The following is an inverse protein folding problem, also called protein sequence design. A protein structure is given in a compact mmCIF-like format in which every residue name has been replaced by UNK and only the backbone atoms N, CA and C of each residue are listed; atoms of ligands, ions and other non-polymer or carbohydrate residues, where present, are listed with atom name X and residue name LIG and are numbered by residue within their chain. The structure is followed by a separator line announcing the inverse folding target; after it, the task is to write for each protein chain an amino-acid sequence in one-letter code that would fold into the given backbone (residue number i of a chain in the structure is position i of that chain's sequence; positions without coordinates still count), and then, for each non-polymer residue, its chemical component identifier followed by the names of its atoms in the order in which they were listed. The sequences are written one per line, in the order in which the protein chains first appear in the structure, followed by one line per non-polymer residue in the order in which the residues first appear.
data_IF_556310561468
#
_entry.id   IF_556310561468
#
_cell.length_a   1.000
_cell.length_b   1.000
_cell.length_c   1.000
_cell.angle_alpha   90.00
_cell.angle_beta   90.00
_cell.angle_gamma   90.00
#
_symmetry.space_group_name_H-M   'P 1'
#
loop_
_entity.id
_entity.type
_entity.pdbx_description
1 polymer ?
#
# COMPACT_ATOMS: atom_id res chain seq x y z
N UNK A 1 54.40 -7.22 30.86
CA UNK A 1 54.22 -7.45 30.13
C UNK A 1 53.79 -8.94 29.65
N UNK A 2 52.25 -8.68 28.79
CA UNK A 2 51.34 -9.52 28.53
C UNK A 2 51.45 -9.96 27.30
N UNK A 3 51.88 -11.37 26.78
CA UNK A 3 51.91 -11.96 25.44
C UNK A 3 50.40 -12.31 25.08
N UNK A 4 50.20 -12.13 23.90
CA UNK A 4 49.39 -12.29 23.36
C UNK A 4 49.11 -13.70 22.89
N UNK A 5 47.42 -14.22 22.70
CA UNK A 5 46.95 -15.33 22.10
C UNK A 5 46.22 -14.86 21.41
N UNK A 6 45.80 -14.93 20.20
CA UNK A 6 45.12 -14.61 19.39
C UNK A 6 44.53 -15.77 18.82
N UNK A 7 43.11 -15.89 19.47
CA UNK A 7 41.87 -16.97 19.20
C UNK A 7 41.19 -16.11 18.02
N UNK A 8 41.38 -17.15 16.75
CA UNK A 8 40.78 -17.00 15.51
C UNK A 8 39.06 -18.04 16.25
N UNK A 9 38.11 -16.82 16.31
CA UNK A 9 36.55 -17.92 16.26
C UNK A 9 36.61 -17.73 14.89
N UNK A 10 36.16 -19.01 14.10
CA UNK A 10 35.40 -19.37 12.68
C UNK A 10 34.69 -19.74 13.29
N UNK A 11 33.68 -18.26 12.96
CA UNK A 11 32.04 -18.23 12.69
C UNK A 11 31.56 -19.13 11.92
N UNK A 12 30.82 -20.38 12.54
CA UNK A 12 30.38 -21.11 11.06
C UNK A 12 29.08 -20.47 10.50
N UNK A 13 29.33 -19.67 9.86
CA UNK A 13 28.23 -19.45 9.13
C UNK A 13 27.49 -20.61 8.08
N UNK A 14 26.29 -20.73 8.82
CA UNK A 14 25.58 -22.56 8.86
C UNK A 14 24.96 -21.27 7.72
N UNK A 15 25.07 -21.44 6.53
CA UNK A 15 24.15 -21.65 4.83
C UNK A 15 23.02 -22.55 5.60
N UNK A 16 21.73 -21.93 5.80
CA UNK A 16 20.84 -22.83 5.93
C UNK A 16 19.95 -21.91 4.68
N UNK A 17 20.49 -23.63 4.00
CA UNK A 17 19.16 -23.55 2.78
C UNK A 17 18.00 -23.23 3.02
N UNK A 18 17.72 -22.70 2.97
CA UNK A 18 16.05 -22.17 2.95
C UNK A 18 15.27 -22.96 2.04
N UNK A 19 14.92 -24.30 1.87
CA UNK A 19 14.13 -24.87 1.21
C UNK A 19 13.20 -24.27 0.95
N UNK A 20 12.80 -23.69 -0.05
CA UNK A 20 11.58 -22.59 -0.60
C UNK A 20 10.30 -23.66 0.01
N UNK A 21 9.55 -22.90 1.16
CA UNK A 21 8.17 -23.56 1.92
C UNK A 21 7.42 -23.72 0.16
N UNK A 22 7.64 -24.97 -0.43
CA UNK A 22 5.97 -25.25 -1.58
C UNK A 22 5.33 -25.38 -1.01
N UNK A 23 4.45 -24.01 -1.61
CA UNK A 23 2.94 -24.00 -0.98
C UNK A 23 1.94 -25.59 -0.83
N UNK A 24 0.76 -25.17 0.22
CA UNK A 24 0.19 -25.85 0.15
C UNK A 24 -0.27 -26.57 -0.59
N UNK A 25 0.09 -27.94 -1.00
CA UNK A 25 -0.75 -28.69 -2.29
C UNK A 25 -1.87 -28.89 -2.08
N UNK A 26 -2.64 -28.58 -1.34
CA UNK A 26 -4.51 -28.50 -1.39
C UNK A 26 -5.02 -27.70 -1.72
N UNK A 27 -4.24 -26.48 -1.70
CA UNK A 27 -4.61 -24.77 -1.52
C UNK A 27 -4.75 -25.03 -3.39
N UNK A 28 -3.35 -25.65 -3.87
CA UNK A 28 -2.77 -25.65 -5.46
C UNK A 28 -4.14 -26.86 -5.98
N UNK A 29 -4.67 -27.72 -5.40
CA UNK A 29 -5.20 -28.24 -6.29
C UNK A 29 -6.56 -28.21 -6.35
N UNK A 30 -7.12 -27.29 -5.48
CA UNK A 30 -8.22 -26.33 -5.25
C UNK A 30 -8.65 -25.53 -6.56
N UNK A 31 -7.20 -25.02 -6.62
CA UNK A 31 -7.46 -23.75 -7.65
C UNK A 31 -6.75 -24.39 -8.86
N UNK A 32 -6.54 -25.10 -8.90
CA UNK A 32 -6.55 -26.13 -10.31
C UNK A 32 -7.89 -27.05 -10.68
N UNK A 33 -8.64 -27.01 -9.79
CA UNK A 33 -10.07 -27.83 -9.79
C UNK A 33 -11.06 -26.16 -10.38
N UNK A 34 -10.54 -25.11 -9.56
CA UNK A 34 -11.92 -24.27 -10.29
C UNK A 34 -11.20 -23.83 -11.47
N UNK A 35 -9.96 -23.32 -11.96
CA UNK A 35 -9.64 -22.96 -12.92
C UNK A 35 -10.19 -24.08 -14.01
N UNK A 36 -10.13 -25.51 -13.79
CA UNK A 36 -10.75 -26.29 -14.79
C UNK A 36 -12.49 -25.81 -14.77
N UNK A 37 -13.49 -25.82 -13.96
CA UNK A 37 -14.71 -25.01 -13.80
C UNK A 37 -14.46 -24.17 -14.59
N UNK A 38 -13.75 -23.03 -14.34
CA UNK A 38 -13.65 -21.99 -15.38
C UNK A 38 -13.53 -22.12 -17.10
N UNK A 39 -12.91 -23.13 -17.67
CA UNK A 39 -12.36 -23.25 -18.56
C UNK A 39 -13.53 -24.00 -19.37
N UNK A 40 -14.32 -24.69 -18.10
CA UNK A 40 -15.71 -25.54 -18.73
C UNK A 40 -16.49 -24.80 -19.06
N UNK A 41 -17.01 -23.66 -18.02
CA UNK A 41 -17.91 -22.24 -17.91
C UNK A 41 -17.46 -21.29 -17.72
N UNK A 42 -17.11 -20.16 -18.70
CA UNK A 42 -16.36 -19.10 -17.86
C UNK A 42 -17.15 -17.88 -17.55
N UNK A 43 -18.30 -17.77 -16.62
CA UNK A 43 -19.01 -17.25 -16.42
C UNK A 43 -18.37 -16.52 -15.05
N UNK A 44 -18.77 -15.36 -14.43
CA UNK A 44 -18.07 -14.27 -13.68
C UNK A 44 -18.66 -14.97 -12.34
N UNK A 45 -19.14 -16.16 -12.24
CA UNK A 45 -19.34 -17.00 -10.58
C UNK A 45 -17.73 -17.73 -10.81
N UNK A 46 -17.30 -18.28 -11.66
CA UNK A 46 -16.55 -19.28 -11.90
C UNK A 46 -15.20 -18.51 -11.79
N UNK A 47 -15.23 -17.27 -12.74
CA UNK A 47 -14.22 -16.67 -12.67
C UNK A 47 -13.61 -16.06 -11.05
N UNK A 48 -14.48 -15.64 -10.15
CA UNK A 48 -14.54 -15.54 -8.66
C UNK A 48 -13.78 -16.66 -7.84
N UNK A 49 -14.31 -17.74 -8.26
CA UNK A 49 -14.11 -18.70 -7.52
C UNK A 49 -12.16 -18.93 -7.67
N UNK A 50 -11.83 -18.73 -8.83
CA UNK A 50 -10.69 -18.90 -8.85
C UNK A 50 -9.91 -17.42 -8.31
N UNK A 51 -10.42 -16.37 -8.99
CA UNK A 51 -9.26 -15.38 -8.15
C UNK A 51 -9.45 -15.21 -6.79
N UNK A 52 -10.31 -15.65 -6.24
CA UNK A 52 -10.36 -15.46 -4.50
C UNK A 52 -9.92 -16.61 -4.38
N UNK A 53 -9.78 -17.59 -4.84
CA UNK A 53 -8.62 -18.75 -4.21
C UNK A 53 -7.43 -18.78 -4.20
N UNK A 54 -6.99 -17.94 -5.07
CA UNK A 54 -5.70 -17.21 -5.72
C UNK A 54 -5.01 -16.20 -4.67
N UNK A 55 -5.94 -14.90 -4.38
CA UNK A 55 -5.69 -14.31 -3.15
C UNK A 55 -5.86 -14.80 -1.72
N UNK A 56 -6.36 -16.03 -1.70
CA UNK A 56 -6.17 -16.61 -0.06
C UNK A 56 -5.16 -17.25 -0.16
N UNK A 57 -4.22 -18.28 -1.39
CA UNK A 57 -3.38 -18.68 -1.65
C UNK A 57 -1.89 -17.59 -0.94
N UNK A 58 -2.22 -16.45 -1.92
CA UNK A 58 -0.81 -15.40 -1.42
C UNK A 58 -1.18 -14.81 -0.07
N UNK A 59 -1.84 -14.69 0.60
CA UNK A 59 -2.47 -14.09 2.37
C UNK A 59 -1.77 -15.34 2.80
N UNK A 60 -2.07 -16.35 2.66
CA UNK A 60 -1.21 -17.95 3.49
C UNK A 60 0.05 -17.91 3.49
N UNK A 61 0.60 -18.01 2.20
CA UNK A 61 1.72 -18.14 1.38
C UNK A 61 3.09 -16.90 1.08
N UNK A 62 2.99 -16.01 1.51
CA UNK A 62 3.22 -15.12 1.37
C UNK A 62 4.53 -15.11 0.94
N UNK A 63 5.29 -16.30 1.44
CA UNK A 63 6.81 -16.19 1.03
C UNK A 63 6.86 -17.22 -0.54
N UNK A 64 5.87 -17.41 -1.18
CA UNK A 64 5.73 -18.34 -2.47
C UNK A 64 5.82 -17.43 -3.20
N UNK A 65 6.62 -16.68 -3.85
CA UNK A 65 6.86 -14.98 -4.29
C UNK A 65 6.92 -15.88 -5.84
N UNK A 66 7.15 -17.01 -6.49
CA UNK A 66 7.20 -17.28 -7.67
C UNK A 66 5.84 -18.05 -7.60
N UNK A 67 5.82 -18.78 -7.05
CA UNK A 67 3.72 -19.65 -7.23
C UNK A 67 2.88 -18.34 -7.07
N UNK A 68 2.94 -17.50 -6.45
CA UNK A 68 2.13 -16.21 -6.53
C UNK A 68 2.06 -15.59 -7.60
N UNK A 69 3.13 -15.07 -8.40
CA UNK A 69 3.24 -14.59 -9.46
C UNK A 69 2.75 -15.23 -11.11
N UNK A 70 2.88 -16.33 -11.15
CA UNK A 70 2.21 -17.52 -11.71
C UNK A 70 0.68 -17.10 -11.70
N UNK A 71 0.04 -17.91 -10.32
CA UNK A 71 -0.89 -17.61 -9.95
C UNK A 71 -1.83 -16.61 -9.89
N UNK A 72 -1.06 -14.74 -9.86
CA UNK A 72 -1.88 -13.76 -10.37
C UNK A 72 -1.95 -13.31 -11.92
N UNK A 73 -1.32 -13.83 -12.39
CA UNK A 73 -1.01 -13.85 -14.35
C UNK A 73 -1.88 -14.50 -14.69
N UNK A 74 -2.31 -15.66 -14.22
CA UNK A 74 -3.33 -16.69 -14.24
C UNK A 74 -4.75 -15.59 -13.67
N UNK A 75 -5.27 -15.18 -12.87
CA UNK A 75 -6.00 -14.70 -12.00
C UNK A 75 -6.41 -13.11 -13.07
N UNK A 76 -5.08 -12.25 -13.55
CA UNK A 76 -5.76 -10.99 -13.86
C UNK A 76 -5.69 -11.62 -15.83
N UNK A 77 -5.43 -12.54 -16.18
CA UNK A 77 -5.94 -13.03 -17.49
C UNK A 77 -7.58 -13.32 -17.29
N UNK A 78 -7.77 -14.23 -16.79
CA UNK A 78 -9.12 -14.05 -16.10
C UNK A 78 -9.82 -12.84 -15.77
N UNK A 79 -9.42 -12.13 -15.29
CA UNK A 79 -10.39 -10.66 -14.91
C UNK A 79 -10.42 -10.19 -16.53
N UNK A 80 -8.95 -9.98 -17.27
CA UNK A 80 -9.37 -9.10 -18.24
C UNK A 80 -10.36 -9.88 -19.45
N UNK A 81 -10.09 -11.22 -19.86
CA UNK A 81 -11.22 -12.26 -20.35
C UNK A 81 -12.57 -11.91 -20.09
N UNK A 82 -12.88 -11.64 -18.67
CA UNK A 82 -14.07 -11.41 -18.21
C UNK A 82 -14.70 -9.40 -18.46
N UNK A 83 -13.69 -9.09 -19.48
CA UNK A 83 -13.63 -7.44 -18.90
C UNK A 83 -13.85 -6.49 -17.77
N UNK A 84 -13.37 -7.11 -16.61
CA UNK A 84 -13.39 -6.83 -15.05
C UNK A 84 -11.86 -6.19 -14.99
N UNK A 85 -11.72 -4.79 -15.81
CA UNK A 85 -10.25 -4.25 -16.21
C UNK A 85 -10.07 -3.37 -14.48
N UNK A 86 -11.02 -3.45 -13.49
CA UNK A 86 -10.88 -2.45 -12.54
C UNK A 86 -10.40 -4.05 -11.43
N UNK A 87 -10.68 -4.68 -11.57
CA UNK A 87 -10.36 -6.16 -10.70
C UNK A 87 -8.80 -6.51 -11.02
N UNK A 88 -8.60 -6.47 -12.68
CA UNK A 88 -7.10 -6.54 -13.11
C UNK A 88 -6.29 -5.82 -12.94
N UNK A 89 -6.43 -4.62 -13.14
CA UNK A 89 -5.75 -3.41 -12.22
C UNK A 89 -5.52 -3.35 -10.30
N UNK A 90 -6.70 -3.95 -9.96
CA UNK A 90 -6.05 -4.42 -8.42
C UNK A 90 -5.39 -5.45 -8.32
N UNK A 91 -5.42 -6.45 -8.96
CA UNK A 91 -4.32 -7.37 -8.70
C UNK A 91 -2.72 -7.25 -9.40
N UNK A 92 -2.58 -6.27 -10.32
CA UNK A 92 -1.60 -5.53 -10.87
C UNK A 92 -0.90 -4.99 -10.06
N UNK A 93 -1.75 -4.24 -8.93
CA UNK A 93 -1.42 -3.20 -7.97
C UNK A 93 -0.59 -4.06 -6.56
N UNK A 94 -1.36 -5.10 -6.40
CA UNK A 94 -1.46 -5.58 -5.64
C UNK A 94 0.15 -6.42 -5.67
N UNK A 95 0.34 -7.21 -6.77
CA UNK A 95 1.71 -7.38 -7.10
C UNK A 95 2.79 -6.47 -7.08
N UNK A 96 2.44 -5.45 -7.72
CA UNK A 96 4.10 -4.23 -7.52
C UNK A 96 4.30 -4.07 -6.33
N UNK A 97 3.00 -4.21 -5.18
CA UNK A 97 3.32 -3.11 -4.20
C UNK A 97 3.75 -3.99 -2.81
N UNK A 98 3.48 -5.72 -3.04
CA UNK A 98 3.50 -6.64 -2.03
C UNK A 98 4.98 -7.27 -2.26
N UNK A 99 4.95 -7.43 -3.91
CA UNK A 99 6.22 -8.99 -3.82
C UNK A 99 7.29 -7.85 -4.53
N UNK A 100 8.56 -7.47 -3.79
CA UNK A 100 9.51 -6.66 -4.48
C UNK A 100 10.48 -7.38 -5.75
N UNK A 101 10.27 -9.16 -5.46
CA UNK A 101 11.29 -9.79 -6.94
C UNK A 101 10.56 -9.95 -8.13
N UNK A 102 9.28 -9.88 -8.21
CA UNK A 102 8.80 -9.44 -9.87
C UNK A 102 9.05 -8.70 -10.17
N UNK A 103 8.71 -9.16 -11.90
CA UNK A 103 9.41 -7.95 -12.90
C UNK A 103 8.58 -6.78 -12.81
N UNK A 104 8.80 -6.18 -12.23
CA UNK A 104 8.17 -4.58 -11.96
C UNK A 104 8.16 -3.41 -13.18
N UNK A 105 9.02 -3.87 -14.04
CA UNK A 105 9.35 -2.86 -15.51
C UNK A 105 7.83 -3.20 -16.52
N UNK A 106 7.71 -4.76 -16.41
CA UNK A 106 6.90 -5.04 -17.06
C UNK A 106 5.29 -5.23 -16.63
N UNK A 107 5.09 -5.22 -15.13
CA UNK A 107 4.10 -4.78 -14.10
C UNK A 107 3.79 -3.46 -14.19
N UNK A 108 4.53 -3.31 -14.08
CA UNK A 108 4.19 -1.22 -14.43
C UNK A 108 3.32 -0.80 -15.40
N UNK A 109 3.92 -1.19 -16.47
CA UNK A 109 3.75 -1.30 -18.11
C UNK A 109 2.77 -1.57 -18.29
N UNK A 110 2.15 -2.92 -18.08
CA UNK A 110 0.95 -3.71 -17.73
C UNK A 110 -0.28 -2.70 -17.29
N UNK A 111 -0.06 -2.18 -15.66
CA UNK A 111 -0.66 -1.23 -15.17
C UNK A 111 -1.11 0.05 -15.76
N UNK A 112 -0.35 0.26 -15.97
CA UNK A 112 -0.52 1.89 -17.15
C UNK A 112 -1.62 1.74 -18.37
N UNK A 113 -1.14 0.72 -19.17
CA UNK A 113 -2.06 0.22 -20.36
C UNK A 113 -3.59 0.11 -19.58
N UNK A 114 -3.46 -1.06 -18.51
CA UNK A 114 -4.91 -1.23 -18.22
C UNK A 114 -5.39 0.27 -17.70
N UNK A 115 -5.01 1.26 -16.89
CA UNK A 115 -5.50 2.32 -16.60
C UNK A 115 -5.82 3.43 -17.99
N UNK A 116 -5.50 3.38 -19.21
CA UNK A 116 -5.70 3.86 -20.26
C UNK A 116 -6.49 3.43 -20.55
N UNK A 117 -6.89 1.97 -20.83
CA UNK A 117 -8.32 1.37 -21.16
C UNK A 117 -9.38 1.78 -20.48
N UNK A 118 -9.27 2.13 -19.00
CA UNK A 118 -10.13 2.31 -18.35
C UNK A 118 -10.64 4.18 -18.26
N UNK A 119 -10.12 4.82 -18.83
CA UNK A 119 -9.49 6.02 -19.20
C UNK A 119 -9.30 7.24 -18.03
N UNK A 120 -8.45 6.44 -16.80
CA UNK A 120 -7.68 7.27 -16.16
C UNK A 120 -6.31 7.48 -16.68
N UNK A 121 -6.62 8.37 -17.47
CA UNK A 121 -5.13 8.84 -18.63
C UNK A 121 -4.40 9.76 -17.08
N UNK A 122 -4.67 10.02 -16.26
CA UNK A 122 -3.99 10.99 -15.32
C UNK A 122 -3.04 10.13 -14.10
N UNK A 123 -3.63 9.19 -13.77
CA UNK A 123 -3.08 8.21 -12.99
C UNK A 123 -2.35 7.46 -13.71
N UNK A 124 -2.57 6.72 -15.20
CA UNK A 124 -1.92 6.01 -16.24
C UNK A 124 -0.33 6.89 -16.23
N UNK A 125 -0.31 8.37 -16.68
CA UNK A 125 0.80 9.49 -16.54
C UNK A 125 1.85 9.31 -15.56
N UNK A 126 0.84 9.26 -13.89
CA UNK A 126 1.72 9.15 -13.03
C UNK A 126 2.56 7.81 -13.13
N UNK A 127 2.31 7.05 -13.05
CA UNK A 127 2.52 5.58 -13.26
C UNK A 127 3.64 5.11 -14.41
N UNK A 128 3.50 6.23 -15.64
CA UNK A 128 4.23 5.95 -16.71
C UNK A 128 5.56 6.57 -16.36
N UNK A 129 5.74 7.78 -15.81
CA UNK A 129 6.31 8.78 -15.65
C UNK A 129 7.80 7.99 -14.53
N UNK A 130 6.95 7.60 -13.38
CA UNK A 130 7.45 6.78 -12.46
C UNK A 130 8.62 5.65 -12.82
N UNK A 131 7.33 4.76 -13.57
CA UNK A 131 8.04 3.40 -14.41
C UNK A 131 9.45 4.09 -15.32
N UNK A 132 9.47 5.13 -16.08
CA UNK A 132 10.89 5.84 -16.50
C UNK A 132 11.59 6.36 -15.76
N UNK A 133 11.16 6.94 -14.54
CA UNK A 133 12.21 7.16 -13.43
C UNK A 133 13.17 5.85 -12.95
N UNK A 134 12.49 5.05 -12.44
CA UNK A 134 12.59 3.92 -12.50
C UNK A 134 13.70 2.62 -13.17
N UNK A 135 12.63 3.00 -14.70
CA UNK A 135 13.70 1.88 -15.67
C UNK A 135 13.57 2.92 -17.02
N UNK A 136 14.59 3.39 -17.00
CA UNK A 136 14.65 4.64 -18.32
C UNK A 136 14.47 3.84 -19.68
N UNK A 137 15.52 3.24 -19.56
CA UNK A 137 15.56 1.98 -21.00
C UNK A 137 14.12 1.67 -21.40
N UNK A 138 13.34 1.58 -20.80
CA UNK A 138 12.18 0.36 -20.98
C UNK A 138 11.58 0.82 -22.51
N UNK A 139 11.35 0.02 -23.50
CA UNK A 139 10.57 0.84 -24.40
C UNK A 139 9.33 0.31 -24.39
N UNK A 140 8.38 -0.44 -23.59
CA UNK A 140 7.20 0.15 -23.63
C UNK A 140 6.64 0.93 -22.83
N UNK A 141 7.51 1.72 -21.94
CA UNK A 141 7.33 2.54 -20.96
C UNK A 141 7.26 3.84 -21.98
N UNK A 142 8.28 3.85 -22.78
CA UNK A 142 8.43 4.81 -23.73
C UNK A 142 7.27 5.43 -25.01
N UNK A 143 6.79 4.00 -25.11
CA UNK A 143 5.68 3.92 -26.25
C UNK A 143 4.19 4.38 -25.39
N UNK A 144 4.61 4.31 -24.50
CA UNK A 144 3.03 4.44 -23.43
C UNK A 144 3.10 6.18 -23.41
N UNK A 145 4.22 6.63 -22.68
CA UNK A 145 4.55 7.90 -22.50
C UNK A 145 4.42 8.82 -24.02
N UNK A 146 4.52 8.31 -25.05
CA UNK A 146 4.58 8.98 -26.58
C UNK A 146 2.39 9.18 -26.59
N UNK A 147 2.04 7.79 -26.01
CA UNK A 147 0.56 7.87 -26.45
C UNK A 147 -0.50 8.35 -25.36
N UNK A 148 0.10 8.69 -23.86
CA UNK A 148 -0.61 9.43 -22.85
C UNK A 148 -0.01 10.99 -23.21
N UNK A 149 1.07 11.17 -23.27
CA UNK A 149 1.74 12.65 -23.90
C UNK A 149 1.49 13.19 -22.41
N UNK A 150 1.71 12.94 -21.09
CA UNK A 150 2.07 13.43 -19.75
C UNK A 150 2.03 14.97 -19.81
N UNK A 151 1.75 15.84 -19.00
CA UNK A 151 2.10 17.50 -19.45
C UNK A 151 3.36 17.42 -18.99
N UNK A 152 3.24 16.79 -17.54
CA UNK A 152 4.60 16.77 -16.95
C UNK A 152 5.99 16.64 -17.24
N UNK A 153 7.39 16.55 -17.44
CA UNK A 153 8.53 16.28 -18.24
C UNK A 153 8.33 14.52 -17.42
N UNK A 154 8.59 14.58 -16.19
CA UNK A 154 9.18 13.94 -15.24
C UNK A 154 8.13 13.40 -13.95
N UNK A 155 8.67 12.30 -13.34
CA UNK A 155 7.61 12.29 -12.39
C UNK A 155 7.85 12.94 -11.04
N UNK A 156 8.64 14.27 -10.90
CA UNK A 156 8.95 15.08 -10.10
C UNK A 156 8.53 16.29 -10.14
N UNK A 157 8.67 16.86 -11.74
CA UNK A 157 7.67 17.88 -12.12
C UNK A 157 6.08 17.70 -11.74
N UNK A 158 6.26 16.47 -12.33
CA UNK A 158 4.55 16.00 -11.57
C UNK A 158 4.23 16.45 -10.64
N UNK A 159 4.89 15.82 -9.28
CA UNK A 159 4.63 16.27 -8.10
C UNK A 159 4.96 17.10 -7.63
N UNK A 160 5.80 18.14 -8.45
CA UNK A 160 5.88 19.27 -7.62
C UNK A 160 4.91 20.73 -8.54
N UNK A 161 4.48 20.31 -9.34
CA UNK A 161 3.27 21.00 -10.14
C UNK A 161 1.32 20.53 -9.10
N UNK A 162 1.54 18.99 -9.00
CA UNK A 162 0.47 19.14 -8.20
C UNK A 162 0.17 19.43 -7.47
N UNK A 163 1.58 19.34 -6.23
CA UNK A 163 1.79 19.54 -4.66
C UNK A 163 1.46 21.07 -4.37
N UNK A 164 1.88 21.90 -5.30
CA UNK A 164 1.67 23.40 -5.34
C UNK A 164 0.44 24.01 -5.72
N UNK A 165 -0.50 23.28 -7.04
CA UNK A 165 -1.86 23.78 -6.99
C UNK A 165 -3.47 23.22 -6.30
N UNK A 166 -2.64 21.94 -5.66
CA UNK A 166 -3.61 21.06 -5.17
C UNK A 166 -4.53 22.03 -4.13
N UNK A 167 -3.79 22.86 -3.49
CA UNK A 167 -4.63 24.23 -2.71
C UNK A 167 -4.69 25.64 -3.09
N UNK A 168 -6.20 25.66 -3.08
CA UNK A 168 -6.26 27.29 -3.66
C UNK A 168 -6.39 28.02 -2.23
N UNK A 169 -5.43 28.84 -2.38
CA UNK A 169 -5.52 29.71 -1.24
C UNK A 169 -6.34 30.84 -1.32
N UNK A 170 -7.19 31.26 -2.02
CA UNK A 170 -8.39 32.00 -2.08
C UNK A 170 -9.49 31.48 -1.66
N UNK A 171 -9.37 30.10 -1.84
CA UNK A 171 -10.85 29.43 -0.73
C UNK A 171 -10.50 29.14 0.40
N UNK A 172 -8.92 28.82 0.47
CA UNK A 172 -8.57 28.19 2.06
C UNK A 172 -8.94 26.46 1.45
N UNK A 173 -9.27 25.89 0.73
CA UNK A 173 -9.95 24.84 0.08
C UNK A 173 -8.66 23.78 -0.79
N UNK A 174 -8.97 22.40 -0.75
CA UNK A 174 -7.97 21.66 -1.79
C UNK A 174 -9.03 21.66 -2.53
N UNK A 175 -8.12 21.55 -3.97
CA UNK A 175 -9.16 20.72 -5.28
C UNK A 175 -8.72 19.57 -5.27
N UNK A 176 -10.01 19.20 -5.13
CA UNK A 176 -10.19 17.93 -4.93
C UNK A 176 -9.66 16.83 -6.18
N UNK A 177 -9.73 16.94 -6.96
CA UNK A 177 -9.16 16.52 -8.22
C UNK A 177 -7.63 16.38 -8.75
N UNK A 178 -7.13 17.62 -8.31
CA UNK A 178 -5.83 17.74 -8.41
C UNK A 178 -4.83 17.29 -7.09
N UNK A 179 -5.56 17.38 -6.07
CA UNK A 179 -5.04 16.40 -3.94
C UNK A 179 -5.19 14.73 -4.51
N UNK A 180 -5.93 14.71 -5.34
CA UNK A 180 -6.13 13.02 -5.73
C UNK A 180 -5.39 12.79 -6.57
N UNK A 181 -5.05 13.11 -7.67
CA UNK A 181 -4.15 13.14 -8.83
C UNK A 181 -2.45 13.23 -7.87
N UNK A 182 -2.14 13.99 -7.07
CA UNK A 182 -1.20 14.39 -6.28
C UNK A 182 -1.33 13.09 -5.60
N UNK A 183 -2.13 11.95 -4.70
CA UNK A 183 -2.11 11.28 -4.04
C UNK A 183 -1.65 9.85 -4.98
N UNK A 184 -1.97 9.97 -6.11
CA UNK A 184 -1.96 9.15 -7.19
C UNK A 184 -0.10 8.96 -7.69
N UNK A 185 -0.23 10.36 -7.69
CA UNK A 185 0.96 10.29 -8.45
C UNK A 185 2.67 9.91 -7.07
N UNK A 186 2.32 9.92 -5.78
CA UNK A 186 2.64 9.75 -4.39
C UNK A 186 2.98 7.86 -4.88
N UNK A 187 2.18 7.27 -4.87
CA UNK A 187 2.10 5.63 -4.94
C UNK A 187 2.49 5.42 -5.92
N UNK A 188 2.62 5.82 -7.44
CA UNK A 188 3.28 5.83 -8.20
C UNK A 188 4.32 5.25 -8.16
N UNK A 189 5.05 6.64 -7.53
CA UNK A 189 6.44 6.81 -7.56
C UNK A 189 7.00 5.38 -6.57
N UNK A 190 6.36 5.32 -5.43
CA UNK A 190 6.68 4.61 -4.50
C UNK A 190 6.18 3.09 -5.06
N UNK A 191 5.35 2.94 -5.72
CA UNK A 191 5.13 1.49 -6.20
C UNK A 191 6.41 1.09 -7.13
N UNK A 192 7.15 2.35 -8.43
CA UNK A 192 8.41 2.62 -8.84
C UNK A 192 9.17 2.34 -8.28
N UNK A 193 9.55 2.99 -7.03
CA UNK A 193 10.76 2.92 -6.08
C UNK A 193 10.21 2.76 -4.66
N UNK A 194 10.37 1.76 -4.28
CA UNK A 194 9.98 1.44 -2.80
C UNK A 194 11.39 1.28 -1.86
N UNK A 195 12.24 1.25 -2.76
CA UNK A 195 13.70 1.74 -1.94
C UNK A 195 14.16 2.78 -2.19
N UNK A 196 13.69 4.26 -2.63
CA UNK A 196 14.13 5.42 -2.67
C UNK A 196 13.96 6.23 -1.04
N UNK A 197 14.74 7.12 -0.45
CA UNK A 197 15.14 7.57 0.43
C UNK A 197 13.73 8.48 1.00
N UNK A 198 12.69 9.26 -0.27
CA UNK A 198 11.77 9.83 0.00
C UNK A 198 10.63 9.34 -0.26
N UNK A 199 10.69 7.76 -0.25
CA UNK A 199 9.64 7.22 -0.25
C UNK A 199 9.10 7.02 0.62
N UNK A 200 8.79 7.32 2.22
CA UNK A 200 8.03 7.24 3.07
C UNK A 200 7.97 9.26 3.11
N UNK A 201 8.26 9.94 2.83
CA UNK A 201 8.05 11.58 2.69
C UNK A 201 6.80 11.36 1.74
N UNK A 202 6.85 10.52 0.62
CA UNK A 202 6.14 11.04 -0.47
C UNK A 202 4.37 10.15 0.27
N UNK A 203 4.46 8.97 1.04
CA UNK A 203 3.90 7.93 1.01
C UNK A 203 2.85 9.16 2.57
N UNK A 204 3.52 9.81 3.32
CA UNK A 204 2.92 10.23 4.30
C UNK A 204 2.36 11.90 4.30
N UNK A 205 3.19 12.30 2.72
CA UNK A 205 2.38 13.59 2.38
C UNK A 205 1.19 13.06 1.51
N UNK A 206 0.84 11.83 0.92
CA UNK A 206 -0.43 11.58 0.08
C UNK A 206 -1.12 10.90 1.34
N UNK A 207 -0.99 9.94 2.11
CA UNK A 207 -1.65 9.58 3.45
C UNK A 207 -2.43 11.01 4.03
N UNK A 208 -1.75 11.92 4.31
CA UNK A 208 -2.39 13.25 5.01
C UNK A 208 -3.34 14.28 3.50
N UNK A 209 -2.83 14.00 2.40
CA UNK A 209 -3.45 14.87 1.84
C UNK A 209 -4.69 13.99 1.49
N UNK A 210 -4.80 12.83 1.50
CA UNK A 210 -5.87 11.87 1.20
C UNK A 210 -6.74 12.48 2.52
N UNK A 211 -6.42 11.86 3.90
CA UNK A 211 -7.24 12.81 4.94
C UNK A 211 -7.81 14.07 4.87
N UNK A 212 -6.94 15.10 4.05
CA UNK A 212 -7.67 16.33 3.80
C UNK A 212 -8.61 16.31 3.20
N UNK A 213 -8.86 15.29 2.10
CA UNK A 213 -9.85 15.46 0.67
C UNK A 213 -10.55 14.47 1.04
N UNK A 214 -10.96 13.94 2.63
CA UNK A 214 -12.07 12.87 3.24
C UNK A 214 -11.62 11.27 2.35
N UNK A 215 -10.71 11.22 1.24
CA UNK A 215 -10.51 9.62 1.04
C UNK A 215 -9.97 8.41 2.18
N UNK A 216 -10.36 8.92 3.37
CA UNK A 216 -10.48 8.31 4.53
C UNK A 216 -9.48 6.97 4.63
N UNK A 217 -10.24 5.83 3.90
CA UNK A 217 -9.82 4.66 3.43
C UNK A 217 -8.46 4.65 2.45
N UNK A 218 -8.55 5.37 1.45
CA UNK A 218 -7.11 5.88 0.41
C UNK A 218 -6.10 6.37 1.69
N UNK A 219 -6.56 7.59 2.92
CA UNK A 219 -5.65 7.78 3.84
C UNK A 219 -4.92 6.77 4.61
N UNK A 220 -5.88 5.40 4.86
CA UNK A 220 -5.99 4.43 6.21
C UNK A 220 -4.60 3.40 5.04
N UNK A 221 -4.89 3.41 4.02
CA UNK A 221 -4.00 2.23 3.36
C UNK A 221 -2.74 2.86 2.63
N UNK A 222 -2.44 4.06 2.75
CA UNK A 222 -1.14 4.73 3.04
C UNK A 222 -0.38 4.68 3.75
N UNK A 223 -1.08 4.85 5.33
CA UNK A 223 -0.63 4.75 6.75
C UNK A 223 -0.23 3.12 6.89
N UNK A 224 -1.23 2.64 6.34
CA UNK A 224 -1.00 0.88 6.94
C UNK A 224 0.33 0.47 5.82
N UNK A 225 0.43 1.23 4.71
CA UNK A 225 1.42 1.01 3.50
C UNK A 225 2.97 1.29 4.21
N UNK A 226 2.49 2.69 4.86
CA UNK A 226 3.73 3.20 5.83
C UNK A 226 4.72 2.47 6.90
N UNK A 227 3.70 1.55 7.59
CA UNK A 227 3.71 0.71 8.50
C UNK A 227 3.99 -0.73 8.37
N UNK A 228 3.81 -1.16 7.44
CA UNK A 228 4.35 -2.66 6.63
C UNK A 228 5.62 -3.01 6.02
N UNK A 229 5.50 -1.68 5.37
CA UNK A 229 6.43 -1.81 4.43
C UNK A 229 8.05 -0.63 4.60
N UNK A 230 7.23 0.28 5.64
CA UNK A 230 9.21 0.76 6.36
C UNK A 230 8.70 0.78 7.84
N UNK A 231 8.99 -0.35 8.33
CA UNK A 231 8.73 -0.87 10.16
C UNK A 231 9.96 0.19 10.60
N UNK A 232 10.79 0.38 10.17
CA UNK A 232 11.80 0.85 10.53
C UNK A 232 12.16 2.72 10.46
N UNK A 233 11.43 3.19 9.51
CA UNK A 233 11.37 4.48 9.62
C UNK A 233 10.76 5.19 10.34
N UNK A 234 10.92 6.32 11.71
CA UNK A 234 10.41 7.03 12.52
C UNK A 234 9.19 6.96 12.59
N UNK A 235 8.68 7.85 11.34
CA UNK A 235 7.17 7.44 11.33
C UNK A 235 6.25 6.36 11.36
N UNK A 236 6.76 4.99 11.09
CA UNK A 236 5.59 4.00 11.11
C UNK A 236 5.04 3.46 12.54
N UNK A 237 5.47 4.21 13.65
CA UNK A 237 4.80 4.31 14.73
C UNK A 237 3.82 5.56 14.66
N UNK A 238 3.90 6.72 13.73
CA UNK A 238 2.74 7.72 13.80
C UNK A 238 2.13 7.33 12.74
N UNK A 239 2.19 6.85 11.94
CA UNK A 239 0.87 5.88 10.53
C UNK A 239 0.12 5.26 11.08
N UNK A 240 0.61 4.07 12.06
CA UNK A 240 -0.28 3.16 13.23
C UNK A 240 -1.10 4.21 13.75
N UNK A 241 -0.79 4.93 14.58
CA UNK A 241 -1.29 6.23 15.24
C UNK A 241 -1.96 6.38 14.30
N UNK A 242 -1.49 7.61 13.15
CA UNK A 242 -3.41 7.96 12.09
C UNK A 242 -3.84 7.05 11.27
N UNK A 243 -3.79 6.11 11.68
CA UNK A 243 -4.56 4.93 11.02
C UNK A 243 -5.87 4.53 12.37
N UNK A 244 -5.37 3.75 13.34
CA UNK A 244 -6.03 3.92 14.11
C UNK A 244 -7.16 5.58 14.47
N UNK A 245 -6.54 6.44 14.57
CA UNK A 245 -7.65 7.84 14.70
C UNK A 245 -8.32 7.78 13.43
N UNK A 246 -7.88 7.79 12.07
CA UNK A 246 -8.74 7.75 11.61
C UNK A 246 -10.25 6.89 11.50
N UNK A 247 -9.88 5.61 11.68
CA UNK A 247 -11.14 4.76 12.46
C UNK A 247 -11.68 4.89 12.84
N UNK A 248 -11.38 5.72 14.30
CA UNK A 248 -12.08 6.17 15.44
C UNK A 248 -12.69 7.58 15.18
N UNK A 249 -12.30 8.58 14.43
CA UNK A 249 -12.77 9.34 14.36
C UNK A 249 -13.36 9.58 13.28
N UNK A 250 -12.98 9.80 11.77
CA UNK A 250 -13.93 9.60 10.30
C UNK A 250 -14.84 8.51 9.79
N UNK A 251 -14.19 7.29 10.13
CA UNK A 251 -15.12 5.93 9.75
C UNK A 251 -15.91 5.77 11.06
N UNK A 252 -16.05 5.92 12.30
CA UNK A 252 -16.27 5.76 13.22
C UNK A 252 -16.65 3.99 13.56
N UNK A 253 -15.67 3.11 13.04
CA UNK A 253 -14.81 1.90 13.05
C UNK A 253 -14.37 1.69 14.61
N UNK A 254 -14.82 1.71 15.68
CA UNK A 254 -14.55 1.68 17.25
C UNK A 254 -13.64 0.61 17.42
N UNK A 255 -14.23 -0.82 17.02
CA UNK A 255 -13.64 -2.08 16.88
C UNK A 255 -12.17 -2.23 16.37
N UNK A 256 -11.90 -1.45 15.21
CA UNK A 256 -10.95 -1.67 14.70
C UNK A 256 -10.01 -0.42 14.92
N UNK A 257 -10.49 0.61 15.43
CA UNK A 257 -9.62 1.42 15.94
C UNK A 257 -9.04 0.80 17.19
N UNK A 258 -10.11 0.49 18.07
CA UNK A 258 -9.15 0.12 19.35
C UNK A 258 -7.86 -1.05 19.16
N UNK A 259 -8.10 -1.76 18.40
CA UNK A 259 -7.31 -3.10 18.15
C UNK A 259 -6.10 -1.96 17.52
N UNK A 260 -6.24 -0.72 16.88
CA UNK A 260 -5.15 -0.39 16.20
C UNK A 260 -4.60 0.52 17.47
N UNK A 261 -4.92 1.29 18.21
CA UNK A 261 -4.36 1.88 19.30
C UNK A 261 -3.88 1.13 20.08
N UNK A 262 -4.50 -0.25 20.67
CA UNK A 262 -3.68 -1.22 21.44
C UNK A 262 -2.19 -1.58 20.74
N UNK A 263 -2.56 -1.88 19.46
CA UNK A 263 -1.19 -2.06 18.77
C UNK A 263 0.00 -1.39 18.80
N UNK A 264 -0.37 0.01 18.84
CA UNK A 264 0.73 1.34 18.42
C UNK A 264 1.27 1.34 20.06
N UNK A 265 0.69 1.08 21.26
CA UNK A 265 0.75 1.13 22.16
C UNK A 265 1.65 0.36 22.39
N UNK A 266 1.64 -1.15 22.04
CA UNK A 266 2.08 -2.88 22.63
C UNK A 266 3.81 -2.30 21.49
N UNK A 267 3.73 -1.85 20.32
CA UNK A 267 4.74 -1.91 19.28
C UNK A 267 5.57 -0.54 19.64
N UNK A 268 5.30 0.51 20.15
CA UNK A 268 5.34 2.19 20.08
C UNK A 268 5.84 2.79 21.40
N UNK A 269 5.87 1.70 22.24
CA UNK A 269 5.42 2.03 24.43
C UNK A 269 6.30 3.64 24.42
N UNK A 270 7.56 3.94 23.78
CA UNK A 270 7.67 5.30 24.07
C UNK A 270 7.98 6.45 23.07
N UNK A 271 6.75 6.09 22.27
CA UNK A 271 6.21 7.03 21.48
C UNK A 271 5.82 8.39 21.88
N UNK A 272 5.56 9.69 21.23
CA UNK A 272 5.63 10.86 21.96
C UNK A 272 3.74 10.90 22.21
N UNK A 273 3.15 10.06 21.13
CA UNK A 273 1.95 9.99 21.11
C UNK A 273 0.81 8.86 21.94
N UNK A 274 1.98 7.93 23.16
CA UNK A 274 1.42 6.57 23.78
C UNK A 274 0.04 7.14 24.77
N UNK A 275 0.43 8.78 25.38
CA UNK A 275 -0.28 9.65 26.26
C UNK A 275 -1.93 9.32 25.57
N UNK A 276 -1.55 10.37 24.63
CA UNK A 276 -2.43 10.34 23.54
C UNK A 276 -3.69 9.40 23.21
N UNK A 277 -3.08 7.99 22.80
CA UNK A 277 -3.44 7.05 22.49
C UNK A 277 -4.28 6.32 22.97
N UNK A 278 -3.24 6.50 24.76
CA UNK A 278 -4.13 5.76 25.88
C UNK A 278 -5.75 6.32 26.21
N UNK A 279 -5.31 7.76 26.18
CA UNK A 279 -6.23 8.76 26.36
C UNK A 279 -7.96 8.57 25.26
N UNK A 280 -7.11 8.59 23.90
CA UNK A 280 -8.29 8.18 22.58
C UNK A 280 -9.35 6.59 23.31
N UNK A 281 -7.94 5.41 23.66
CA UNK A 281 -8.50 4.46 24.08
C UNK A 281 -9.67 4.14 24.92
N UNK A 282 -9.29 5.10 26.02
CA UNK A 282 -10.29 4.80 27.40
C UNK A 282 -11.42 5.86 26.83
N UNK A 283 -11.67 6.60 26.13
CA UNK A 283 -12.56 7.48 25.29
C UNK A 283 -13.17 7.26 24.20
N UNK A 284 -12.79 6.29 23.95
CA UNK A 284 -13.55 5.38 22.36
C UNK A 284 -14.64 5.57 21.96
N UNK A 285 -15.56 6.17 21.08
CA UNK A 285 -16.75 6.58 20.98
C UNK A 285 -17.61 7.59 21.53
N UNK A 286 -17.31 7.89 22.52
CA UNK A 286 -17.50 9.29 23.42
C UNK A 286 -17.81 10.53 22.40
N UNK A 287 -18.62 11.59 22.55
CA UNK A 287 -18.47 12.40 22.18
C UNK A 287 -17.54 13.50 22.68
N UNK A 288 -17.07 14.91 21.97
CA UNK A 288 -16.24 15.50 22.90
C UNK A 288 -16.77 15.65 23.77
N UNK A 289 -18.03 16.33 23.95
CA UNK A 289 -19.18 16.78 25.07
C UNK A 289 -19.40 16.07 26.79
N UNK A 290 -19.47 14.47 26.22
CA UNK A 290 -19.06 13.73 26.92
C UNK A 290 -18.02 13.57 27.68
N UNK A 291 -16.55 14.10 27.65
CA UNK A 291 -14.98 13.73 27.26
C UNK A 291 -15.41 15.02 28.52
N UNK A 292 -15.44 16.14 27.86
CA UNK A 292 -15.63 16.92 28.46
C UNK A 292 -16.24 17.43 29.60
N UNK A 293 -17.41 16.81 29.92
CA UNK A 293 -17.94 16.77 31.38
C UNK A 293 -17.48 15.95 32.04
N UNK A 294 -16.84 14.85 31.99
CA UNK A 294 -16.24 13.89 32.57
C UNK A 294 -14.26 14.57 33.74
N UNK A 295 -14.02 15.21 32.47
CA UNK A 295 -12.89 15.93 32.75
C UNK A 295 -13.29 16.87 33.72
N UNK A 296 -14.50 17.85 33.78
CA UNK A 296 -14.76 19.12 34.00
C UNK A 296 -15.03 18.40 35.83
N UNK A 297 -15.57 17.00 35.96
CA UNK A 297 -16.14 16.77 37.25
C UNK A 297 -15.03 15.89 38.32
N UNK A 298 -13.91 15.59 37.57
CA UNK A 298 -12.83 14.64 37.95
C UNK A 298 -11.82 16.04 38.62
N UNK A 299 -11.86 17.40 37.68
CA UNK A 299 -11.37 18.38 38.43
C UNK A 299 -12.03 19.01 39.80
N UNK A 300 -13.13 19.00 39.79
CA UNK A 300 -13.69 19.20 40.74
C UNK A 300 -14.10 18.49 41.94
N UNK A 301 -13.63 17.03 42.07
CA UNK A 301 -13.67 16.32 43.00
C UNK A 301 -11.82 15.98 43.59
N UNK A 302 -11.11 16.33 42.80
CA UNK A 302 -9.29 16.71 43.57
C UNK A 302 -9.48 17.74 44.52
#
# INVERSE_FOLDING_TARGET
MRALAALLLFSAVALSCSTEKKGDPEQLKIITDYKAGYESNKNSINASKVVNAIIEYAEKNPEDEAQIEVLFDDAIAISMEQTNLTQAASLLNTLIKEYPGIDRETRLAQLTRLLLEMNNTDAAGSLCLAGLAAYPASASLQELKSQINPPDADIKARLDHLSTTMFNDSLNEYNVNTATAFVDACEAYVMANPTAKDAVDYLHQAGQTARSIRTFRKAISLYDWIFSKYPNDPRAGQALFLEAFTYDNELKEIDIARKLYEQFIAKFPKDELVDDAQFLLKNLGKSDDEILQELGTEEQSQ
#
